data_IF_623065929574
#
_entry.id   IF_623065929574
#
_cell.length_a   1.000
_cell.length_b   1.000
_cell.length_c   1.000
_cell.angle_alpha   90.00
_cell.angle_beta   90.00
_cell.angle_gamma   90.00
#
_symmetry.space_group_name_H-M   'P 1'
#
loop_
_entity.id
_entity.type
_entity.pdbx_description
1 polymer ?
#
# COMPACT_ATOMS: atom_id res chain seq x y z
N UNK A 1 5.87 -7.61 -3.78
CA UNK A 1 5.57 -6.03 -4.52
C UNK A 1 6.10 -5.10 -3.80
N UNK A 2 6.51 -3.65 -4.64
CA UNK A 2 6.56 -2.36 -3.91
C UNK A 2 6.16 -1.20 -3.97
N UNK A 3 6.25 -0.39 -2.98
CA UNK A 3 5.11 0.69 -3.28
C UNK A 3 6.43 1.87 -4.22
N UNK A 4 6.17 2.19 -5.21
CA UNK A 4 6.48 3.28 -5.98
C UNK A 4 5.94 4.95 -5.94
N UNK A 5 6.96 5.66 -6.64
CA UNK A 5 6.90 7.44 -6.63
C UNK A 5 5.72 7.36 -7.57
N UNK A 6 4.27 8.36 -7.63
CA UNK A 6 4.25 8.47 -8.76
C UNK A 6 3.73 9.78 -9.10
N UNK A 7 3.00 10.87 -10.05
CA UNK A 7 2.89 12.18 -10.61
C UNK A 7 2.20 12.75 -9.63
N UNK A 8 1.13 12.19 -8.96
CA UNK A 8 0.24 12.54 -8.77
C UNK A 8 0.22 12.39 -6.87
N UNK A 9 1.15 12.05 -6.29
CA UNK A 9 1.51 11.85 -5.13
C UNK A 9 1.95 13.48 -4.34
N UNK A 10 1.05 13.33 -3.00
CA UNK A 10 0.82 14.48 -2.07
C UNK A 10 1.70 14.12 -0.95
N UNK A 11 1.29 13.46 -0.36
CA UNK A 11 2.33 13.17 0.83
C UNK A 11 2.94 12.02 1.05
N UNK A 12 3.90 11.65 1.60
CA UNK A 12 4.54 10.45 2.12
C UNK A 12 4.13 9.96 3.43
N UNK A 13 3.16 8.89 3.64
CA UNK A 13 3.46 8.41 5.05
C UNK A 13 4.70 8.00 5.54
N UNK A 14 4.96 8.60 6.50
CA UNK A 14 6.26 7.88 7.37
C UNK A 14 5.38 5.78 7.98
N UNK A 15 6.69 5.74 8.81
CA UNK A 15 6.54 4.48 9.38
C UNK A 15 6.33 4.54 11.01
N UNK A 16 5.90 3.81 11.64
CA UNK A 16 5.60 3.88 13.11
C UNK A 16 6.97 4.22 13.40
N UNK A 17 7.28 5.18 14.55
CA UNK A 17 8.42 5.50 15.31
C UNK A 17 9.10 4.35 15.49
N UNK A 18 9.07 2.97 16.00
CA UNK A 18 9.44 1.90 16.55
C UNK A 18 9.66 0.69 15.53
N UNK A 19 9.48 1.08 14.40
CA UNK A 19 9.92 0.63 12.93
C UNK A 19 11.27 0.73 12.25
N UNK A 20 11.86 -0.25 12.10
CA UNK A 20 13.01 -0.09 10.90
C UNK A 20 12.19 -0.07 9.21
N UNK A 21 13.45 1.09 8.65
CA UNK A 21 12.75 0.62 7.28
C UNK A 21 12.59 -0.33 6.58
N UNK A 22 13.63 -1.47 6.97
CA UNK A 22 12.76 -3.10 6.20
C UNK A 22 11.81 -3.66 6.70
N UNK A 23 11.63 -3.46 8.27
CA UNK A 23 10.21 -3.75 8.79
C UNK A 23 9.02 -2.72 8.03
N UNK A 24 9.18 -1.38 7.96
CA UNK A 24 7.91 -0.81 7.19
C UNK A 24 8.53 0.26 6.44
N UNK A 25 8.61 0.77 5.61
CA UNK A 25 8.98 1.98 4.24
C UNK A 25 7.86 2.52 4.76
N UNK A 26 8.52 3.85 4.45
CA UNK A 26 7.28 5.26 3.54
C UNK A 26 6.87 4.49 2.96
N UNK A 27 5.25 5.02 2.64
CA UNK A 27 4.84 4.92 1.53
C UNK A 27 3.77 6.20 0.68
N UNK A 28 4.57 6.40 -0.84
CA UNK A 28 4.03 7.46 -1.04
C UNK A 28 2.50 7.62 -1.65
N UNK A 29 1.57 8.69 -1.58
CA UNK A 29 0.49 8.74 -1.61
C UNK A 29 -0.20 10.15 -1.95
N UNK A 30 -1.57 9.66 -2.78
CA UNK A 30 -2.27 11.09 -3.15
C UNK A 30 -3.58 11.21 -1.93
N UNK A 31 -3.03 12.11 -1.36
CA UNK A 31 -4.32 12.15 -0.35
C UNK A 31 -5.64 13.11 -1.27
N UNK A 32 -6.41 12.52 -1.38
CA UNK A 32 -7.71 13.48 -2.67
C UNK A 32 -9.22 13.54 -1.44
N UNK A 33 -9.59 14.57 -2.07
CA UNK A 33 -10.47 15.21 -0.77
C UNK A 33 -11.67 15.30 -2.21
N UNK A 34 -12.85 13.91 -2.02
CA UNK A 34 -13.71 13.97 -2.99
C UNK A 34 -14.32 15.77 -2.94
N UNK A 35 -15.01 16.06 -3.79
CA UNK A 35 -15.76 16.96 -3.77
C UNK A 35 -17.25 17.40 -3.68
N UNK A 36 -17.62 15.89 -2.66
CA UNK A 36 -18.83 15.97 -2.25
C UNK A 36 -19.12 16.02 -0.72
N UNK A 37 -19.73 16.64 -0.19
CA UNK A 37 -20.05 16.39 1.64
C UNK A 37 -20.11 15.41 2.17
N UNK A 38 -19.11 15.15 3.12
CA UNK A 38 -19.55 14.33 3.88
C UNK A 38 -18.38 12.77 4.13
N UNK A 39 -18.11 13.21 2.57
CA UNK A 39 -16.92 12.17 2.69
C UNK A 39 -15.55 11.72 3.01
N UNK A 40 -15.11 11.03 3.86
CA UNK A 40 -13.25 11.00 4.17
C UNK A 40 -12.41 10.91 2.82
N UNK A 41 -11.29 11.71 3.44
CA UNK A 41 -10.29 11.56 2.97
C UNK A 41 -9.67 10.34 1.85
N UNK A 42 -9.48 10.43 1.31
CA UNK A 42 -9.13 8.68 0.14
C UNK A 42 -7.25 9.06 0.07
N UNK A 43 -6.97 7.45 0.31
CA UNK A 43 -5.31 7.42 0.17
C UNK A 43 -5.28 6.76 -0.65
N UNK A 44 -4.09 7.02 -1.90
CA UNK A 44 -4.00 6.09 -3.06
C UNK A 44 -2.50 6.31 -2.84
N UNK A 45 -2.15 4.96 -3.06
CA UNK A 45 -0.88 4.43 -3.24
C UNK A 45 -0.52 3.56 -4.99
N UNK A 46 0.45 3.43 -5.66
CA UNK A 46 0.92 3.03 -6.26
C UNK A 46 1.70 2.14 -5.84
N UNK A 47 1.33 0.67 -6.45
CA UNK A 47 2.95 -0.59 -6.45
C UNK A 47 3.07 -1.45 -7.90
N UNK A 48 4.77 -1.46 -7.61
CA UNK A 48 5.13 -2.14 -8.46
C UNK A 48 5.40 -3.61 -8.54
N UNK A 49 4.58 -4.81 -9.27
CA UNK A 49 4.73 -6.25 -9.24
C UNK A 49 5.65 -6.47 -10.03
N UNK A 50 7.19 -6.86 -9.42
CA UNK A 50 8.14 -7.91 -9.73
C UNK A 50 7.08 -9.05 -10.70
N UNK A 51 8.45 -9.36 -11.27
CA UNK A 51 8.05 -10.40 -11.87
C UNK A 51 7.93 -11.85 -11.78
N UNK A 52 8.46 -12.10 -10.31
CA UNK A 52 7.46 -13.20 -9.21
C UNK A 52 6.02 -12.89 -8.83
N UNK A 53 6.15 -11.87 -8.37
CA UNK A 53 4.34 -11.28 -8.09
C UNK A 53 3.58 -10.74 -9.57
N UNK A 54 3.83 -10.53 -10.85
CA UNK A 54 3.32 -11.00 -11.78
C UNK A 54 2.80 -12.81 -12.21
N UNK A 55 3.93 -13.27 -12.05
CA UNK A 55 3.80 -14.98 -12.06
C UNK A 55 2.45 -15.48 -11.32
N UNK A 56 2.63 -14.81 -10.01
CA UNK A 56 1.69 -15.63 -9.14
C UNK A 56 0.30 -15.60 -9.11
N UNK A 57 0.05 -13.78 -9.70
CA UNK A 57 -1.11 -13.03 -9.63
C UNK A 57 -1.72 -14.00 -11.14
N UNK A 58 -0.97 -14.07 -11.72
CA UNK A 58 -1.46 -14.98 -13.48
C UNK A 58 -1.75 -16.25 -13.37
N UNK A 59 -1.33 -16.80 -12.20
CA UNK A 59 -1.50 -18.12 -11.63
C UNK A 59 -2.73 -18.35 -10.83
N UNK A 60 -2.71 -17.39 -9.93
CA UNK A 60 -3.60 -17.56 -8.56
C UNK A 60 -5.37 -16.60 -9.02
N UNK A 61 -4.86 -15.59 -9.66
CA UNK A 61 -5.77 -14.34 -10.01
C UNK A 61 -6.07 -13.27 -8.57
N UNK A 62 -4.82 -13.56 -8.03
CA UNK A 62 -5.58 -12.61 -6.44
C UNK A 62 -4.53 -11.85 -6.45
N UNK A 63 -4.59 -10.58 -5.39
CA UNK A 63 -3.57 -9.95 -4.75
C UNK A 63 -4.34 -9.93 -3.07
N UNK A 64 -3.68 -10.03 -2.57
CA UNK A 64 -3.73 -9.59 -0.94
C UNK A 64 -3.46 -8.49 -0.04
N UNK A 65 -3.96 -7.30 0.51
CA UNK A 65 -3.84 -6.33 1.00
C UNK A 65 -4.20 -6.68 2.50
N UNK A 66 -2.88 -6.38 3.23
CA UNK A 66 -2.91 -6.70 4.78
C UNK A 66 -2.65 -5.40 5.59
N UNK A 67 -3.52 -4.80 6.54
CA UNK A 67 -3.82 -3.84 6.98
C UNK A 67 -3.13 -4.18 8.61
N UNK A 68 -1.86 -3.52 8.93
CA UNK A 68 -1.68 -3.93 10.36
C UNK A 68 -1.67 -2.85 11.18
N UNK A 69 -3.11 -2.95 12.25
CA UNK A 69 -3.25 -1.89 13.28
C UNK A 69 -4.35 -1.28 13.35
N UNK A 70 -4.54 -0.60 14.55
CA UNK A 70 -5.84 -0.15 14.74
C UNK A 70 -5.98 1.38 14.40
N UNK A 71 -5.57 1.94 14.50
CA UNK A 71 -5.46 3.50 14.01
C UNK A 71 -4.06 3.62 12.65
N UNK A 72 -4.24 5.11 11.70
CA UNK A 72 -3.79 5.04 10.43
C UNK A 72 -2.59 3.74 10.01
N UNK A 73 -2.75 3.03 9.44
CA UNK A 73 -1.70 1.63 9.79
C UNK A 73 -1.27 1.45 8.70
N UNK A 74 -0.09 0.70 8.80
CA UNK A 74 0.63 0.19 7.69
C UNK A 74 0.43 -0.82 6.90
N UNK A 75 0.25 -0.63 5.46
CA UNK A 75 -0.25 -1.73 4.76
C UNK A 75 0.69 -2.09 3.95
N UNK A 76 0.33 -3.51 3.56
CA UNK A 76 1.57 -4.71 2.49
C UNK A 76 -0.04 -4.97 1.98
N UNK A 77 0.64 -5.23 0.47
CA UNK A 77 0.33 -5.68 -0.34
C UNK A 77 1.03 -6.26 -1.56
N UNK A 78 0.75 -7.65 -1.29
CA UNK A 78 1.63 -9.23 -1.54
C UNK A 78 1.00 -10.01 -2.60
N UNK A 79 1.74 -11.02 -3.89
CA UNK A 79 0.64 -11.97 -4.65
C UNK A 79 0.30 -13.09 -4.16
N UNK A 80 1.37 -13.15 -2.68
CA UNK A 80 1.49 -14.83 -2.22
C UNK A 80 0.25 -14.68 -0.94
N UNK A 81 -0.39 -15.84 -1.03
CA UNK A 81 -1.38 -16.04 0.08
C UNK A 81 -0.34 -16.02 1.29
N UNK A 82 -1.13 -15.05 2.20
CA UNK A 82 -0.27 -14.97 3.65
C UNK A 82 -1.35 -16.15 5.01
N UNK A 83 -1.69 -16.93 4.35
CA UNK A 83 -2.67 -18.27 5.15
C UNK A 83 -1.47 -19.51 5.06
N UNK A 84 -0.72 -19.45 4.43
CA UNK A 84 0.27 -20.85 4.38
C UNK A 84 0.97 -21.04 5.47
#
# INVERSE_FOLDING_TARGET
MKPVEFPQQTVKLGKPQDMTDEQCSSLPVAQIHPNYDGQPPQQISCWELSPEDLAEVKRTGKVWLNVIGTTHPPVEITAFSPFN
#
